data_IF_342098247774
#
_entry.id   IF_342098247774
#
_cell.length_a   1.000
_cell.length_b   1.000
_cell.length_c   1.000
_cell.angle_alpha   90.00
_cell.angle_beta   90.00
_cell.angle_gamma   90.00
#
_symmetry.space_group_name_H-M   'P 1'
#
loop_
_entity.id
_entity.type
_entity.pdbx_description
1 polymer ?
#
# COMPACT_ATOMS: atom_id res chain seq x y z
N UNK A 1 -12.53 -8.15 -17.99
CA UNK A 1 -11.44 -8.55 -17.11
C UNK A 1 -11.62 -6.91 -16.43
N UNK A 2 -11.92 -7.07 -15.26
CA UNK A 2 -12.10 -6.02 -14.54
C UNK A 2 -10.43 -5.19 -14.44
N UNK A 3 -10.69 -4.10 -14.95
CA UNK A 3 -9.21 -3.35 -14.63
C UNK A 3 -8.51 -3.07 -13.46
N UNK A 4 -7.09 -3.82 -13.21
CA UNK A 4 -6.74 -4.00 -11.51
C UNK A 4 -6.31 -2.02 -11.64
N UNK A 5 -6.57 -1.89 -10.31
CA UNK A 5 -6.69 -0.08 -9.86
C UNK A 5 -5.47 0.03 -8.71
N UNK A 6 -5.00 1.01 -8.90
CA UNK A 6 -4.01 1.35 -7.20
C UNK A 6 -4.84 1.11 -5.89
N UNK A 7 -4.79 0.68 -4.95
CA UNK A 7 -5.20 0.58 -3.87
C UNK A 7 -5.86 1.39 -2.75
N UNK A 8 -5.32 2.64 -3.37
CA UNK A 8 -5.54 4.13 -2.60
C UNK A 8 -6.31 5.18 -3.61
N UNK A 9 -6.20 4.74 -4.90
CA UNK A 9 -6.99 5.73 -6.22
C UNK A 9 -7.80 4.52 -7.28
N UNK A 10 -8.11 5.97 -8.18
CA UNK A 10 -8.53 4.88 -9.27
C UNK A 10 -7.89 4.51 -10.11
N UNK A 11 -6.41 5.27 -10.69
CA UNK A 11 -6.13 5.39 -11.58
C UNK A 11 -5.22 4.09 -11.64
N UNK A 12 -4.86 3.84 -12.99
CA UNK A 12 -4.26 2.45 -13.18
C UNK A 12 -2.97 2.19 -12.61
N UNK A 13 -2.87 1.06 -12.08
CA UNK A 13 -1.32 0.48 -11.30
C UNK A 13 -0.24 0.90 -11.75
N UNK A 14 1.24 1.12 -11.26
CA UNK A 14 2.19 1.07 -11.64
C UNK A 14 3.06 -0.34 -11.28
N UNK A 15 2.96 -0.80 -10.02
CA UNK A 15 3.28 -2.32 -10.00
C UNK A 15 2.90 -2.66 -8.50
N UNK A 16 2.64 -3.60 -8.36
CA UNK A 16 2.32 -4.79 -7.41
C UNK A 16 3.64 -4.72 -6.09
N UNK A 17 3.10 -4.59 -4.92
CA UNK A 17 4.27 -3.95 -4.13
C UNK A 17 3.78 -5.14 -2.84
N UNK A 18 4.57 -5.71 -2.33
CA UNK A 18 4.63 -6.20 -0.96
C UNK A 18 4.43 -5.37 0.08
N UNK A 19 3.37 -5.48 1.17
CA UNK A 19 3.36 -4.25 2.52
C UNK A 19 3.37 -5.17 3.44
N UNK A 20 3.32 -4.76 4.60
CA UNK A 20 2.36 -4.82 6.02
C UNK A 20 1.67 -3.83 6.01
N UNK A 21 0.21 -4.37 6.35
CA UNK A 21 -0.82 -3.76 6.39
C UNK A 21 -1.09 -3.71 8.03
N UNK A 22 -1.96 -2.70 8.96
CA UNK A 22 -1.64 -3.21 10.23
C UNK A 22 -3.24 -1.80 10.76
N UNK A 23 -3.84 -2.30 12.01
CA UNK A 23 -4.33 -1.55 12.45
C UNK A 23 -5.07 -1.69 13.81
N UNK A 24 -4.33 -1.84 14.95
CA UNK A 24 -4.12 -1.82 16.23
C UNK A 24 -2.95 -2.91 16.62
N UNK A 25 -4.01 -4.09 17.33
CA UNK A 25 -3.31 -5.61 16.87
C UNK A 25 -3.15 -5.87 15.92
N UNK A 26 -4.06 -6.31 14.94
CA UNK A 26 -4.53 -6.81 13.85
C UNK A 26 -3.18 -6.30 12.89
N UNK A 27 -2.37 -7.41 12.51
CA UNK A 27 -1.50 -7.17 11.43
C UNK A 27 -1.56 -8.16 10.29
N UNK A 28 -1.29 -7.67 9.28
CA UNK A 28 -1.47 -8.48 7.97
C UNK A 28 -0.48 -8.41 6.78
N UNK A 29 0.07 -9.31 5.70
CA UNK A 29 0.89 -8.93 4.61
C UNK A 29 0.21 -9.74 3.71
N UNK A 30 0.15 -8.54 3.02
CA UNK A 30 -0.35 -8.67 1.13
C UNK A 30 0.58 -7.88 -0.13
N UNK A 31 0.32 -8.67 -0.87
CA UNK A 31 0.57 -7.80 -1.73
C UNK A 31 -0.38 -6.94 -2.45
N UNK A 32 -0.21 -5.33 -2.81
CA UNK A 32 -1.07 -4.27 -3.23
C UNK A 32 -0.49 -3.55 -4.96
N UNK A 33 -1.63 -3.24 -5.31
CA UNK A 33 -1.45 -2.70 -6.46
C UNK A 33 -1.30 -0.87 -6.05
N UNK A 34 -0.38 -0.56 -6.79
CA UNK A 34 0.06 1.24 -6.33
C UNK A 34 0.24 1.95 -7.59
N UNK A 35 -0.47 2.78 -7.60
CA UNK A 35 0.10 3.86 -8.60
C UNK A 35 1.32 4.59 -8.54
N UNK A 36 2.20 5.11 -9.45
CA UNK A 36 3.60 5.72 -9.50
C UNK A 36 3.69 6.96 -8.52
N UNK A 37 2.78 7.60 -7.68
CA UNK A 37 2.20 8.70 -6.52
C UNK A 37 2.15 7.93 -5.84
N UNK A 38 1.55 7.01 -5.42
CA UNK A 38 1.21 6.39 -4.23
C UNK A 38 2.43 5.50 -3.73
N UNK A 39 3.02 4.76 -4.57
CA UNK A 39 4.33 3.98 -4.15
C UNK A 39 5.18 4.95 -3.64
N UNK A 40 5.14 5.86 -4.28
CA UNK A 40 6.25 7.00 -3.77
C UNK A 40 6.43 7.44 -2.72
N UNK A 41 4.66 7.96 -1.86
CA UNK A 41 4.55 8.36 -1.05
C UNK A 41 4.59 7.66 -0.24
N UNK A 42 3.99 5.92 0.03
CA UNK A 42 4.41 5.12 0.39
C UNK A 42 6.02 4.39 1.31
N UNK A 43 7.07 4.86 -0.15
CA UNK A 43 7.70 4.48 0.18
C UNK A 43 8.76 5.95 0.95
N UNK A 44 8.42 7.22 0.68
CA UNK A 44 8.81 8.16 1.83
C UNK A 44 8.29 8.27 2.47
N UNK A 45 7.36 7.89 3.22
CA UNK A 45 6.53 7.39 4.77
C UNK A 45 7.48 6.40 5.64
N UNK A 46 8.57 5.08 4.56
CA UNK A 46 9.25 4.54 5.58
C UNK A 46 8.87 3.94 6.57
N UNK A 47 9.50 3.44 7.61
CA UNK A 47 9.31 2.54 8.83
C UNK A 47 7.96 2.81 9.42
N UNK A 48 7.86 3.94 9.34
CA UNK A 48 6.33 4.70 9.85
C UNK A 48 5.14 4.45 9.24
N UNK A 49 4.89 4.44 8.08
CA UNK A 49 3.80 3.70 7.33
C UNK A 49 3.08 4.91 6.83
N UNK A 50 1.99 4.62 5.94
CA UNK A 50 0.82 5.16 5.74
C UNK A 50 -0.27 4.89 6.01
N UNK A 51 -1.17 5.85 6.47
CA UNK A 51 -2.52 5.42 6.88
C UNK A 51 -3.52 5.54 5.36
N UNK A 52 -4.21 4.89 5.47
CA UNK A 52 -5.17 4.95 4.41
C UNK A 52 -6.64 3.89 4.90
N UNK A 53 -7.78 4.57 5.26
CA UNK A 53 -9.07 4.25 5.60
C UNK A 53 -8.93 3.75 6.49
N UNK A 54 -8.14 3.54 7.86
CA UNK A 54 -7.92 2.92 9.00
C UNK A 54 -6.69 2.10 9.18
N UNK A 55 -6.06 1.79 8.02
CA UNK A 55 -5.09 0.97 8.09
C UNK A 55 -3.90 1.81 7.51
N UNK A 56 -2.85 1.29 8.54
CA UNK A 56 -1.59 1.47 8.26
C UNK A 56 -0.71 0.68 7.34
N UNK A 57 -0.26 1.38 6.04
CA UNK A 57 0.51 0.35 5.18
C UNK A 57 2.30 0.77 5.42
N UNK A 58 3.34 -0.05 5.04
CA UNK A 58 4.90 -0.08 5.04
C UNK A 58 4.88 -0.83 3.70
N UNK A 59 5.92 -0.33 2.95
CA UNK A 59 6.90 -1.42 2.03
C UNK A 59 7.33 -2.02 2.87
N UNK A 60 7.50 -3.07 2.31
CA UNK A 60 8.57 -4.37 2.96
C UNK A 60 7.87 -5.38 4.13
N UNK A 61 8.72 -6.40 4.93
CA UNK A 61 8.71 -7.37 5.47
C UNK A 61 9.21 -6.69 6.99
N UNK A 62 9.32 -6.17 7.34
CA UNK A 62 10.29 -5.52 8.83
C UNK A 62 10.14 -4.49 8.95
#
# INVERSE_FOLDING_TARGET
MARMRCLWCIEPPYQEVAVLKWRGEERERLTVHLCRKHLARLKEAGPAGREHKGWWYKEGWW
#
